data_IF_420508167123
#
_entry.id   IF_420508167123
#
_cell.length_a   1.000
_cell.length_b   1.000
_cell.length_c   1.000
_cell.angle_alpha   90.00
_cell.angle_beta   90.00
_cell.angle_gamma   90.00
#
_symmetry.space_group_name_H-M   'P 1'
#
loop_
_entity.id
_entity.type
_entity.pdbx_description
1 polymer ?
#
# COMPACT_ATOMS: atom_id res chain seq x y z
N UNK A 1 10.51 -8.20 2.93
CA UNK A 1 11.25 -6.85 3.64
C UNK A 1 11.92 -5.70 2.52
N UNK A 2 12.81 -4.82 3.16
CA UNK A 2 13.46 -4.04 1.99
C UNK A 2 13.16 -3.38 1.04
N UNK A 3 11.61 -3.13 0.38
CA UNK A 3 11.12 -2.85 -0.49
C UNK A 3 11.12 -1.11 -0.39
N UNK A 4 11.92 -0.57 -0.02
CA UNK A 4 12.36 0.86 -0.24
C UNK A 4 11.35 1.48 -0.04
N UNK A 5 10.24 0.94 1.10
CA UNK A 5 9.39 1.96 1.94
C UNK A 5 9.31 3.14 2.36
N UNK A 6 10.77 3.30 3.24
CA UNK A 6 11.38 4.53 4.27
C UNK A 6 11.96 5.31 3.04
N UNK A 7 12.51 4.68 2.13
CA UNK A 7 13.23 5.63 0.99
C UNK A 7 11.90 6.49 0.34
N UNK A 8 10.64 5.62 -0.27
CA UNK A 8 9.86 6.50 -0.74
C UNK A 8 9.39 7.47 -0.13
N UNK A 9 8.95 7.38 1.47
CA UNK A 9 8.57 8.29 1.85
C UNK A 9 9.94 9.22 2.31
N UNK A 10 10.43 9.13 2.42
CA UNK A 10 11.53 9.81 2.44
C UNK A 10 12.26 10.68 1.53
N UNK A 11 11.71 10.28 0.24
CA UNK A 11 12.31 11.61 -1.17
C UNK A 11 10.98 11.71 -1.06
N UNK A 12 9.45 11.62 -1.19
CA UNK A 12 8.13 12.49 -0.60
C UNK A 12 8.13 13.36 0.33
N UNK A 13 8.94 13.48 1.63
CA UNK A 13 8.12 14.21 2.19
C UNK A 13 9.15 14.73 2.57
N UNK A 14 10.50 14.40 2.43
CA UNK A 14 11.99 15.23 3.01
C UNK A 14 12.22 14.72 4.16
N UNK A 15 11.72 13.07 4.49
CA UNK A 15 12.47 12.69 6.09
C UNK A 15 13.41 12.08 6.02
N UNK A 16 13.94 11.42 7.40
CA UNK A 16 14.69 11.10 7.92
C UNK A 16 14.88 9.74 8.78
N UNK A 17 14.01 9.00 7.92
CA UNK A 17 13.47 7.57 8.60
C UNK A 17 14.44 6.66 8.06
N UNK A 18 14.79 5.77 9.05
CA UNK A 18 15.97 5.05 8.85
C UNK A 18 15.75 3.76 7.42
N UNK A 19 16.98 3.51 6.78
CA UNK A 19 16.97 2.82 5.59
C UNK A 19 18.05 1.80 5.68
N UNK A 20 17.49 0.65 5.37
CA UNK A 20 18.43 -0.50 5.68
C UNK A 20 18.12 -1.90 5.05
N UNK A 21 18.94 -2.59 4.25
CA UNK A 21 18.82 -3.40 3.16
C UNK A 21 18.11 -5.29 3.79
N UNK A 22 18.40 -4.99 5.18
CA UNK A 22 17.37 -6.01 5.61
C UNK A 22 16.39 -5.10 6.02
N UNK A 23 15.31 -5.93 7.46
CA UNK A 23 14.85 -5.17 8.42
C UNK A 23 14.97 -3.92 8.76
N UNK A 24 14.66 -2.66 8.07
CA UNK A 24 14.95 -1.57 8.53
C UNK A 24 14.16 -0.93 9.71
N UNK A 25 12.86 -1.46 9.81
CA UNK A 25 12.09 -0.91 10.86
C UNK A 25 10.86 -2.39 11.09
N UNK A 26 10.58 -2.07 12.39
CA UNK A 26 10.09 -2.89 13.48
C UNK A 26 9.13 -2.05 14.02
N UNK A 27 7.96 -2.74 14.20
CA UNK A 27 6.74 -1.31 14.30
C UNK A 27 6.07 -0.51 13.41
N UNK A 28 5.95 0.30 14.02
CA UNK A 28 5.46 1.67 13.13
C UNK A 28 5.67 2.91 13.50
N UNK A 29 6.20 4.32 12.73
CA UNK A 29 7.02 5.01 13.15
C UNK A 29 6.60 5.79 12.66
N UNK A 30 5.41 7.47 13.10
CA UNK A 30 5.02 8.17 12.94
C UNK A 30 6.09 9.45 13.05
N UNK A 31 6.11 10.41 11.60
CA UNK A 31 6.92 11.35 11.69
C UNK A 31 5.61 12.65 11.28
N UNK A 32 5.45 13.73 11.92
CA UNK A 32 4.88 15.21 11.52
C UNK A 32 5.41 15.63 10.86
N UNK A 33 4.85 15.89 9.30
CA UNK A 33 5.51 16.83 8.25
C UNK A 33 4.95 18.19 8.88
N UNK A 34 5.18 19.51 8.74
CA UNK A 34 4.44 20.57 8.42
C UNK A 34 4.13 21.00 7.71
N UNK A 35 2.87 21.31 7.42
CA UNK A 35 2.34 21.77 6.17
C UNK A 35 2.21 23.36 5.75
N UNK A 36 3.03 23.85 4.86
CA UNK A 36 2.76 25.76 4.71
C UNK A 36 1.61 26.29 5.52
N UNK A 37 2.20 27.34 6.11
CA UNK A 37 0.56 27.92 6.27
C UNK A 37 -0.29 28.95 4.72
N UNK A 38 -1.64 28.13 5.36
CA UNK A 38 -2.58 28.47 3.88
C UNK A 38 -2.65 27.29 2.46
N UNK A 39 -1.81 26.64 2.48
CA UNK A 39 -1.75 25.76 1.70
C UNK A 39 -2.36 24.48 1.60
N UNK A 40 -2.81 23.90 2.74
CA UNK A 40 -3.89 22.87 2.82
C UNK A 40 -5.34 23.48 4.13
N UNK A 41 -6.23 22.81 4.50
CA UNK A 41 -6.99 23.01 5.95
C UNK A 41 -6.22 22.78 7.18
N UNK A 42 -5.19 21.59 7.32
CA UNK A 42 -4.50 21.10 8.30
C UNK A 42 -2.99 21.80 8.07
N UNK A 43 -2.69 22.04 9.49
CA UNK A 43 -1.53 22.10 9.79
C UNK A 43 -0.13 21.03 9.76
N UNK A 44 -0.34 19.84 10.10
CA UNK A 44 0.42 18.74 9.66
C UNK A 44 -0.30 17.87 8.86
N UNK A 45 0.57 17.12 8.27
CA UNK A 45 0.30 15.35 7.67
C UNK A 45 1.15 14.62 8.53
N UNK A 46 0.51 13.25 9.15
CA UNK A 46 1.14 12.53 10.03
C UNK A 46 1.65 11.38 8.64
N UNK A 47 2.56 11.20 8.57
CA UNK A 47 3.07 10.29 7.84
C UNK A 47 4.05 8.66 8.82
N UNK A 48 3.37 7.57 8.17
CA UNK A 48 3.47 6.70 9.11
C UNK A 48 4.76 5.30 8.12
N UNK A 49 5.40 4.96 8.73
CA UNK A 49 6.60 4.35 7.77
C UNK A 49 6.36 2.67 8.98
N UNK A 50 5.94 1.99 8.24
CA UNK A 50 5.79 0.25 8.79
C UNK A 50 6.58 -0.45 8.32
N UNK A 51 6.71 -1.42 9.61
CA UNK A 51 7.95 -3.00 9.33
C UNK A 51 6.94 -3.21 7.84
N UNK A 52 8.33 -4.34 7.07
CA UNK A 52 7.56 -4.70 5.68
C UNK A 52 6.99 -5.89 6.31
N UNK A 53 6.03 -6.40 5.53
CA UNK A 53 4.79 -7.58 5.90
C UNK A 53 5.89 -9.04 5.36
N UNK A 54 5.53 -9.89 5.65
CA UNK A 54 5.76 -10.85 5.66
C UNK A 54 7.32 -11.15 5.93
N UNK A 55 7.70 -10.91 6.92
CA UNK A 55 9.18 -10.80 7.61
C UNK A 55 9.28 -12.18 8.17
N UNK A 56 10.61 -12.78 7.40
CA UNK A 56 10.91 -13.86 7.72
C UNK A 56 11.22 -14.52 9.15
N UNK A 57 11.83 -13.45 10.02
CA UNK A 57 11.83 -13.70 11.33
C UNK A 57 11.02 -14.14 12.32
N UNK A 58 10.07 -13.82 11.72
CA UNK A 58 8.23 -14.40 12.63
C UNK A 58 7.43 -15.82 12.83
N UNK A 59 8.45 -16.49 11.99
CA UNK A 59 7.69 -17.86 12.08
C UNK A 59 6.46 -18.17 11.33
N UNK A 60 6.05 -19.04 11.99
CA UNK A 60 4.41 -19.24 12.30
C UNK A 60 3.05 -18.18 12.17
N UNK A 61 3.77 -17.03 13.46
CA UNK A 61 2.80 -16.28 13.99
C UNK A 61 3.16 -14.90 12.60
N UNK A 62 3.54 -14.96 11.69
CA UNK A 62 3.67 -13.93 10.56
C UNK A 62 2.57 -13.53 10.04
N UNK A 63 1.45 -14.05 9.41
CA UNK A 63 0.79 -13.82 8.89
C UNK A 63 -0.60 -13.17 10.00
N UNK A 64 -0.57 -13.68 10.90
CA UNK A 64 -1.15 -12.91 12.36
C UNK A 64 -0.79 -11.70 12.58
N UNK A 65 0.32 -11.13 13.12
CA UNK A 65 1.34 -9.98 13.12
C UNK A 65 0.75 -8.94 11.64
N UNK A 66 1.19 -9.55 10.66
CA UNK A 66 0.79 -8.72 9.77
C UNK A 66 -0.26 -8.45 9.26
N UNK A 67 -1.51 -9.15 9.58
CA UNK A 67 -2.72 -8.89 9.63
C UNK A 67 -3.21 -7.85 10.36
N UNK A 68 -2.90 -7.48 11.69
CA UNK A 68 -2.57 -7.37 12.90
C UNK A 68 -2.19 -5.91 12.23
N UNK A 69 -0.74 -5.48 11.89
CA UNK A 69 0.16 -4.44 11.59
C UNK A 69 -0.78 -3.87 10.21
N UNK A 70 -1.11 -4.29 9.76
CA UNK A 70 -1.86 -3.87 8.26
C UNK A 70 -3.50 -3.06 8.26
N UNK A 71 -4.07 -3.88 9.41
CA UNK A 71 -5.46 -3.56 9.80
C UNK A 71 -5.07 -2.09 10.78
N UNK A 72 -4.31 -1.83 11.09
CA UNK A 72 -4.15 -1.09 12.33
C UNK A 72 -3.59 0.20 11.44
N UNK A 73 -2.81 -0.17 10.42
CA UNK A 73 -2.31 0.98 9.16
C UNK A 73 -3.59 1.18 8.73
N UNK A 74 -3.92 0.65 7.74
CA UNK A 74 -5.47 0.82 7.18
C UNK A 74 -6.24 1.57 7.63
N UNK A 75 -6.38 1.01 9.28
CA UNK A 75 -7.56 1.36 10.10
C UNK A 75 -7.24 2.92 10.43
N UNK A 76 -6.09 3.77 10.12
CA UNK A 76 -5.51 5.02 10.91
C UNK A 76 -4.70 5.94 9.67
N UNK A 77 -4.74 5.41 8.61
CA UNK A 77 -4.15 6.33 7.37
C UNK A 77 -5.57 6.34 6.73
N UNK A 78 -5.72 7.63 6.30
CA UNK A 78 -6.54 8.40 5.08
C UNK A 78 -6.18 7.80 3.46
N UNK A 79 -4.85 8.21 3.84
CA UNK A 79 -4.25 8.11 2.12
C UNK A 79 -3.16 6.60 2.76
N UNK A 80 -3.36 5.79 2.01
CA UNK A 80 -2.53 4.18 2.25
C UNK A 80 -1.87 3.79 0.89
N UNK A 81 -0.37 4.16 1.11
CA UNK A 81 0.49 3.54 -0.06
C UNK A 81 1.22 2.25 0.58
N UNK A 82 0.51 1.24 -0.84
CA UNK A 82 1.31 -0.24 -0.18
C UNK A 82 2.43 -0.40 -1.46
N UNK A 83 3.40 -0.34 -0.99
CA UNK A 83 4.54 -1.10 -2.09
C UNK A 83 4.87 -2.15 -2.09
N UNK A 84 4.26 -2.84 -3.18
CA UNK A 84 4.82 -3.79 -3.59
C UNK A 84 5.88 -3.89 -4.75
N UNK A 85 6.72 -4.68 -4.45
CA UNK A 85 8.17 -5.08 -5.19
C UNK A 85 8.49 -6.02 -6.03
N UNK A 86 9.22 -6.12 -6.94
CA UNK A 86 9.39 -7.63 -7.65
C UNK A 86 8.00 -7.97 -8.39
N UNK A 87 8.41 -9.22 -9.79
CA UNK A 87 7.37 -9.59 -10.30
C UNK A 87 6.21 -10.82 -10.12
N UNK A 88 6.95 -11.03 -8.61
CA UNK A 88 6.17 -12.58 -8.18
C UNK A 88 4.95 -12.49 -8.05
N UNK A 89 3.92 -13.00 -8.60
CA UNK A 89 2.40 -12.88 -8.69
C UNK A 89 1.98 -13.55 -7.54
N UNK A 90 2.63 -14.62 -6.98
CA UNK A 90 2.28 -15.14 -5.35
C UNK A 90 2.75 -14.39 -4.33
N UNK A 91 3.39 -13.61 -4.12
CA UNK A 91 3.55 -12.41 -2.94
C UNK A 91 3.11 -11.37 -3.30
N UNK A 92 2.46 -11.24 -4.52
CA UNK A 92 1.38 -9.62 -4.58
C UNK A 92 0.49 -10.48 -4.40
N UNK A 93 0.11 -11.27 -4.58
CA UNK A 93 -1.36 -12.26 -4.04
C UNK A 93 -1.81 -11.88 -2.58
N UNK A 94 -0.68 -12.95 -1.77
CA UNK A 94 -0.82 -12.83 -0.51
C UNK A 94 -0.82 -11.61 0.08
N UNK A 95 0.18 -10.07 -0.45
CA UNK A 95 -0.13 -8.99 -0.21
C UNK A 95 -1.59 -8.55 0.06
N UNK A 96 -2.02 -8.53 -1.30
CA UNK A 96 -3.62 -7.97 -1.61
C UNK A 96 -4.77 -9.27 -0.56
N UNK A 97 -4.41 -9.93 -0.21
CA UNK A 97 -4.45 -10.56 0.48
C UNK A 97 -5.52 -10.29 1.79
N UNK A 98 -3.89 -9.58 2.22
CA UNK A 98 -3.95 -9.43 3.92
C UNK A 98 -4.67 -7.72 3.50
N UNK A 99 -4.30 -7.12 3.21
CA UNK A 99 -4.85 -5.73 2.45
C UNK A 99 -6.56 -5.54 2.47
N UNK A 100 -6.90 -6.33 1.38
CA UNK A 100 -8.75 -6.89 1.70
C UNK A 100 -9.07 -7.10 2.98
N UNK A 101 -8.53 -8.57 3.48
CA UNK A 101 -9.04 -8.53 4.97
C UNK A 101 -9.20 -7.14 5.85
N UNK A 102 -8.17 -6.71 5.91
CA UNK A 102 -8.27 -5.16 6.38
C UNK A 102 -9.26 -4.38 6.52
N UNK A 103 -9.02 -3.97 4.69
CA UNK A 103 -10.29 -2.90 4.78
C UNK A 103 -11.55 -3.71 4.68
N UNK A 104 -11.94 -4.99 4.56
CA UNK A 104 -13.14 -5.56 4.98
C UNK A 104 -13.88 -5.41 6.24
N UNK A 105 -12.77 -5.52 7.43
CA UNK A 105 -13.00 -5.74 8.82
C UNK A 105 -12.87 -4.03 9.05
N UNK A 106 -12.78 -3.21 8.31
CA UNK A 106 -12.88 -1.90 8.42
C UNK A 106 -14.04 -1.36 8.46
N UNK A 107 -14.45 -1.71 6.95
CA UNK A 107 -15.63 -1.41 6.96
C UNK A 107 -16.81 -2.13 7.81
N UNK A 108 -16.15 -3.11 8.40
CA UNK A 108 -17.72 -4.22 9.07
C UNK A 108 -17.42 -3.07 10.70
N UNK A 109 -15.98 -2.39 11.03
CA UNK A 109 -16.17 -1.74 12.36
C UNK A 109 -16.67 -0.22 11.99
N UNK A 110 -16.56 0.53 10.96
CA UNK A 110 -17.29 1.32 10.68
C UNK A 110 -18.34 1.85 10.05
N UNK A 111 -19.17 0.47 10.06
CA UNK A 111 -20.54 0.79 9.72
C UNK A 111 -21.30 2.16 9.29
N UNK A 112 -20.88 3.13 10.73
CA UNK A 112 -21.41 4.26 10.77
C UNK A 112 -20.99 5.93 9.86
N UNK A 113 -19.81 5.54 9.61
CA UNK A 113 -19.13 6.14 9.11
C UNK A 113 -18.36 6.06 8.00
N UNK A 114 -18.47 6.91 6.84
CA UNK A 114 -18.46 7.17 5.50
C UNK A 114 -16.88 7.37 5.21
N UNK A 115 -16.01 6.74 5.87
CA UNK A 115 -14.70 7.26 5.86
C UNK A 115 -13.86 7.12 4.68
N UNK A 116 -13.50 8.56 4.30
CA UNK A 116 -12.82 8.54 2.41
C UNK A 116 -11.61 8.72 2.66
N UNK A 117 -11.41 6.82 2.96
CA UNK A 117 -10.01 6.83 2.59
C UNK A 117 -9.22 6.22 0.94
N UNK A 118 -8.07 6.40 0.90
CA UNK A 118 -7.75 6.14 -0.85
C UNK A 118 -6.52 5.27 -0.63
N UNK A 119 -6.47 4.33 -1.64
CA UNK A 119 -5.74 3.04 -1.33
C UNK A 119 -4.56 3.54 -2.50
N UNK A 120 -3.35 3.43 -2.60
CA UNK A 120 -2.42 3.58 -3.58
C UNK A 120 -1.63 2.15 -4.11
N UNK A 121 -1.30 1.78 -4.83
CA UNK A 121 -0.12 0.66 -5.29
C UNK A 121 0.68 1.10 -5.69
N UNK A 122 1.63 1.16 -5.20
CA UNK A 122 3.41 1.20 -5.78
C UNK A 122 3.73 0.07 -6.30
N UNK A 123 3.86 -0.22 -7.35
CA UNK A 123 4.77 -1.43 -7.75
C UNK A 123 5.99 -1.18 -8.37
N UNK A 124 7.10 -1.51 -7.83
CA UNK A 124 8.52 -1.12 -7.96
C UNK A 124 9.17 -2.41 -8.83
N UNK A 125 10.05 -2.11 -9.68
CA UNK A 125 11.16 -2.58 -10.30
C UNK A 125 10.36 -3.09 -11.88
N UNK A 126 9.67 -2.39 -12.01
CA UNK A 126 8.73 -2.77 -13.47
C UNK A 126 9.99 -2.21 -14.92
N UNK A 127 9.75 -3.30 -15.66
CA UNK A 127 10.88 -2.47 -16.72
C UNK A 127 10.50 -1.55 -17.61
N UNK A 128 10.67 -0.71 -18.12
CA UNK A 128 10.29 0.46 -18.94
C UNK A 128 9.61 0.47 -20.36
N UNK A 129 9.67 -0.68 -20.79
CA UNK A 129 9.17 -1.16 -21.99
C UNK A 129 7.63 -0.87 -22.69
N UNK A 130 7.31 -0.90 -23.46
CA UNK A 130 6.00 -0.61 -24.31
C UNK A 130 4.86 -0.22 -23.05
N UNK A 131 5.31 0.68 -22.34
CA UNK A 131 4.53 0.87 -21.09
C UNK A 131 2.89 1.07 -20.87
N UNK A 132 2.07 1.82 -21.76
CA UNK A 132 0.81 2.13 -22.06
C UNK A 132 0.36 0.93 -22.25
N UNK A 133 -0.10 0.17 -23.07
CA UNK A 133 -0.78 -0.77 -23.30
C UNK A 133 -0.58 -2.25 -22.20
N UNK A 134 0.50 -2.31 -22.01
CA UNK A 134 1.32 -3.76 -20.81
C UNK A 134 0.79 -3.04 -19.60
N UNK A 135 0.53 -1.52 -19.47
CA UNK A 135 0.26 -1.58 -17.43
C UNK A 135 -1.66 -1.58 -17.67
N UNK A 136 -1.66 -1.19 -18.89
CA UNK A 136 -3.35 -1.29 -18.90
C UNK A 136 -4.21 -2.70 -18.84
N UNK A 137 -3.52 -3.68 -19.34
CA UNK A 137 -3.89 -5.16 -19.25
C UNK A 137 -3.45 -5.66 -17.54
N UNK A 138 -1.96 -4.82 -17.23
CA UNK A 138 -1.42 -5.25 -15.90
C UNK A 138 -2.33 -4.45 -14.88
N UNK A 139 -3.15 -3.70 -14.79
CA UNK A 139 -4.08 -2.52 -14.08
C UNK A 139 -5.28 -3.59 -14.25
N UNK A 140 -6.05 -3.69 -14.98
CA UNK A 140 -6.86 -4.54 -15.43
C UNK A 140 -6.77 -6.12 -14.49
N UNK A 141 -5.39 -6.66 -14.68
CA UNK A 141 -5.36 -8.25 -13.96
C UNK A 141 -5.74 -7.87 -12.68
N UNK A 142 -4.96 -6.58 -12.05
CA UNK A 142 -4.99 -6.34 -10.62
C UNK A 142 -6.11 -6.19 -9.96
N UNK A 143 -7.03 -5.22 -10.73
CA UNK A 143 -8.29 -4.85 -10.26
C UNK A 143 -9.01 -6.37 -10.47
N UNK A 144 -9.24 -7.20 -11.29
CA UNK A 144 -9.57 -8.64 -11.43
C UNK A 144 -9.12 -9.74 -10.41
N UNK A 145 -7.97 -9.15 -9.75
CA UNK A 145 -7.73 -10.25 -8.75
C UNK A 145 -7.72 -9.67 -7.45
N UNK A 146 -7.90 -8.38 -7.27
CA UNK A 146 -8.41 -7.51 -6.06
C UNK A 146 -9.91 -7.84 -5.45
N UNK A 147 -11.04 -7.98 -6.65
CA UNK A 147 -12.43 -8.11 -6.48
C UNK A 147 -12.70 -9.83 -6.88
N UNK A 148 -11.69 -10.68 -7.00
CA UNK A 148 -11.85 -11.68 -6.61
C UNK A 148 -11.63 -12.05 -5.42
N UNK A 149 -10.38 -11.71 -5.11
CA UNK A 149 -10.16 -11.76 -3.17
C UNK A 149 -11.19 -11.37 -2.59
N UNK A 150 -11.90 -9.77 -3.03
CA UNK A 150 -12.42 -9.65 -2.21
C UNK A 150 -13.93 -10.21 -2.19
N UNK A 151 -13.95 -10.94 -2.95
CA UNK A 151 -15.61 -11.76 -2.78
C UNK A 151 -15.33 -13.43 -2.28
N UNK A 152 -14.31 -13.70 -2.02
CA UNK A 152 -13.37 -14.89 -1.02
C UNK A 152 -13.57 -14.61 0.09
N UNK A 153 -12.83 -13.04 0.50
CA UNK A 153 -12.57 -12.83 1.86
C UNK A 153 -14.33 -12.30 2.48
N UNK A 154 -14.78 -12.04 1.90
CA UNK A 154 -16.56 -11.34 1.90
C UNK A 154 -17.29 -12.69 2.41
N UNK A 155 -17.42 -13.61 1.85
CA UNK A 155 -17.70 -14.67 1.43
C UNK A 155 -17.11 -15.74 3.46
N UNK A 156 -15.72 -15.69 3.65
CA UNK A 156 -15.60 -15.87 4.66
C UNK A 156 -16.14 -14.80 6.29
N UNK A 157 -16.30 -13.92 5.74
CA UNK A 157 -16.29 -13.04 6.40
C UNK A 157 -17.42 -13.22 7.17
N UNK A 158 -18.62 -12.91 6.51
CA UNK A 158 -19.93 -12.92 5.59
C UNK A 158 -20.54 -11.84 5.40
N UNK A 159 -20.10 -11.01 4.73
CA UNK A 159 -20.20 -9.54 4.66
C UNK A 159 -20.60 -9.58 3.05
N UNK A 160 -21.96 -9.76 3.36
CA UNK A 160 -23.08 -10.32 1.78
C UNK A 160 -23.51 -8.53 1.12
N UNK A 161 -22.58 -7.55 1.36
CA UNK A 161 -23.14 -6.51 0.44
C UNK A 161 -22.10 -6.07 -0.37
N UNK A 162 -20.62 -6.91 0.20
CA UNK A 162 -19.44 -6.63 -0.62
C UNK A 162 -19.28 -7.42 -1.53
N UNK A 163 -19.27 -7.07 -3.05
CA UNK A 163 -19.04 -7.71 -4.18
C UNK A 163 -17.63 -7.64 -4.90
N UNK A 164 -17.00 -6.20 -4.74
CA UNK A 164 -15.95 -6.10 -5.78
C UNK A 164 -15.00 -5.14 -5.02
N UNK A 165 -13.72 -4.99 -4.98
CA UNK A 165 -12.61 -3.74 -4.11
C UNK A 165 -13.45 -2.74 -3.94
N UNK A 166 -14.11 -1.87 -4.78
CA UNK A 166 -14.73 -0.88 -5.34
C UNK A 166 -15.94 -0.41 -4.06
N UNK A 167 -16.20 -1.75 -3.30
CA UNK A 167 -17.45 -1.59 -2.57
C UNK A 167 -16.78 -1.06 -1.06
N UNK A 168 -15.45 -1.58 -0.68
CA UNK A 168 -14.85 -1.62 0.43
C UNK A 168 -13.91 -0.14 0.38
N UNK A 169 -13.43 -0.31 -0.43
CA UNK A 169 -12.50 1.54 -0.55
C UNK A 169 -12.78 2.30 -2.16
N UNK A 170 -12.66 3.38 -1.60
CA UNK A 170 -12.60 4.52 -2.96
C UNK A 170 -11.59 3.63 -3.78
N UNK A 171 -11.26 3.04 -4.85
CA UNK A 171 -10.06 2.44 -6.00
C UNK A 171 -10.48 2.88 -7.13
N UNK A 172 -9.72 3.30 -8.16
CA UNK A 172 -9.69 3.78 -9.26
C UNK A 172 -8.03 3.10 -9.81
N UNK A 173 -8.12 2.00 -10.66
CA UNK A 173 -7.14 1.45 -11.09
C UNK A 173 -5.98 1.90 -12.54
N UNK A 174 -6.56 2.80 -12.78
CA UNK A 174 -6.20 3.83 -14.00
C UNK A 174 -4.95 4.88 -13.09
N UNK A 175 -5.34 5.14 -11.94
CA UNK A 175 -5.24 6.66 -11.03
C UNK A 175 -4.39 6.63 -9.93
N UNK A 176 -4.98 5.16 -8.94
CA UNK A 176 -4.04 4.51 -8.44
C UNK A 176 -3.34 2.94 -7.82
N UNK A 177 -2.75 2.98 -9.17
CA UNK A 177 -1.75 2.04 -9.21
C UNK A 177 -0.54 2.95 -9.82
N UNK A 178 0.36 3.09 -9.77
CA UNK A 178 1.82 3.10 -9.99
C UNK A 178 3.10 2.63 -9.72
N UNK A 179 3.74 2.90 -11.41
CA UNK A 179 4.72 1.43 -11.50
C UNK A 179 5.57 2.79 -11.39
N UNK A 180 7.07 1.96 -10.58
CA UNK A 180 8.23 2.63 -10.18
C UNK A 180 9.53 1.47 -11.08
N UNK A 181 10.44 2.36 -12.03
CA UNK A 181 11.58 1.36 -12.54
C UNK A 181 12.74 1.28 -11.42
N UNK A 182 13.66 0.51 -11.91
CA UNK A 182 15.12 0.39 -10.61
C UNK A 182 15.82 1.43 -10.79
N UNK A 183 15.58 2.36 -10.15
CA UNK A 183 16.62 3.34 -9.90
C UNK A 183 17.84 3.39 -10.13
N UNK A 184 18.31 1.91 -10.26
CA UNK A 184 19.88 1.38 -10.39
C UNK A 184 19.97 2.12 -12.48
N UNK A 185 19.09 2.10 -13.54
CA UNK A 185 19.62 3.09 -14.45
C UNK A 185 19.32 4.63 -13.82
N UNK A 186 20.34 5.29 -13.58
CA UNK A 186 20.81 6.03 -13.42
C UNK A 186 20.18 7.29 -14.66
N UNK A 187 18.80 7.79 -14.87
CA UNK A 187 18.97 9.16 -15.33
C UNK A 187 19.94 9.73 -14.63
N UNK A 188 20.93 10.95 -15.25
CA UNK A 188 21.43 11.69 -14.41
C UNK A 188 20.46 13.11 -14.15
N UNK A 189 20.64 13.57 -12.42
CA UNK A 189 19.82 14.47 -12.04
C UNK A 189 19.35 15.24 -12.95
N UNK A 190 17.96 15.50 -13.24
CA UNK A 190 17.18 16.55 -14.28
C UNK A 190 17.00 17.70 -12.96
N UNK A 191 18.81 18.07 -12.17
CA UNK A 191 18.54 19.27 -11.22
C UNK A 191 19.31 19.60 -12.51
N UNK A 192 18.91 21.50 -12.54
CA UNK A 192 20.44 22.23 -13.13
C UNK A 192 21.43 22.55 -11.80
#
# INVERSE_FOLDING_TARGET
QSSGKSTLLNTMFGLKFAVSAGRCTRGAFLQLVPVEPGSSKFDFVAVIDTEGLRAPELGLDKYRHDNELATLVLGLGDVTVINLKGENSAEIKDILQIVVHAFIRMKMANRMQDLRRRCIFVHQNVPAVGAKEKMMDQNCKMQEDLDKITREAAEGEKVASVRCFSDIISFDSDKDIFYMSDLWLGDPPMAP
#
